data_IF_239602184844
#
_entry.id   IF_239602184844
#
_cell.length_a   1.000
_cell.length_b   1.000
_cell.length_c   1.000
_cell.angle_alpha   90.00
_cell.angle_beta   90.00
_cell.angle_gamma   90.00
#
_symmetry.space_group_name_H-M   'P 1'
#
loop_
_entity.id
_entity.type
_entity.pdbx_description
1 polymer ?
#
# COMPACT_ATOMS: atom_id res chain seq x y z
N UNK A 1 -3.31 23.58 25.94
CA UNK A 1 -2.58 24.34 25.85
C UNK A 1 -2.77 25.36 24.45
N UNK A 2 -2.15 26.68 24.99
CA UNK A 2 -2.13 27.71 23.36
C UNK A 2 -0.65 27.47 23.11
N UNK A 3 -1.19 27.15 21.36
CA UNK A 3 -0.33 27.25 20.52
C UNK A 3 -0.60 28.01 19.50
N UNK A 4 0.92 28.89 19.01
CA UNK A 4 1.41 29.76 17.78
C UNK A 4 1.54 29.29 16.87
N UNK A 5 2.07 28.07 16.84
CA UNK A 5 2.36 27.57 15.42
C UNK A 5 2.19 25.79 15.50
N UNK A 6 2.30 25.28 14.01
CA UNK A 6 1.84 23.93 14.53
C UNK A 6 2.88 23.27 13.24
N UNK A 7 3.92 22.18 13.51
CA UNK A 7 4.40 21.21 13.02
C UNK A 7 3.40 20.25 12.35
N UNK A 8 4.03 20.30 11.01
CA UNK A 8 3.18 19.59 10.00
C UNK A 8 3.98 18.71 9.13
N UNK A 9 3.30 17.08 9.46
CA UNK A 9 4.46 16.35 8.84
C UNK A 9 3.51 15.04 7.62
N UNK A 10 3.83 14.73 6.76
CA UNK A 10 2.74 14.15 5.68
C UNK A 10 3.94 12.54 6.26
N UNK A 11 2.58 11.63 5.98
CA UNK A 11 2.74 10.34 5.80
C UNK A 11 1.83 9.14 5.25
N UNK A 12 2.12 7.80 5.46
CA UNK A 12 0.84 7.06 4.86
C UNK A 12 -0.17 6.96 5.76
N UNK A 13 -1.06 6.13 5.08
CA UNK A 13 -2.59 6.14 6.61
C UNK A 13 -2.02 5.32 7.56
N UNK A 14 -2.51 6.08 8.86
CA UNK A 14 -2.05 5.67 10.21
C UNK A 14 -2.58 4.56 10.83
N UNK A 15 -3.50 4.20 9.99
CA UNK A 15 -3.90 2.51 10.34
C UNK A 15 -4.36 2.50 11.84
N UNK A 16 -4.07 1.17 12.19
CA UNK A 16 -3.80 0.73 13.67
C UNK A 16 -2.62 1.26 14.75
N UNK A 17 -1.56 1.95 14.40
CA UNK A 17 -0.71 2.40 14.56
C UNK A 17 -0.69 3.57 16.15
N UNK A 18 -0.03 3.25 16.88
CA UNK A 18 -0.65 4.09 17.76
C UNK A 18 0.76 5.01 18.56
N UNK A 19 1.56 5.89 17.83
CA UNK A 19 2.97 6.71 18.21
C UNK A 19 2.12 8.08 18.30
N UNK A 20 3.71 8.84 18.48
CA UNK A 20 3.41 10.61 18.28
C UNK A 20 4.39 10.90 17.19
N UNK A 21 4.24 10.04 16.05
CA UNK A 21 4.86 10.23 14.73
C UNK A 21 4.84 9.66 13.68
N UNK A 22 4.55 9.92 12.26
CA UNK A 22 3.86 8.76 11.28
C UNK A 22 5.03 7.69 11.51
N UNK A 23 4.34 6.74 11.35
CA UNK A 23 5.02 5.16 10.99
C UNK A 23 5.68 5.30 9.58
N UNK A 24 5.69 5.73 8.48
CA UNK A 24 5.78 5.91 7.29
C UNK A 24 5.77 7.31 6.50
N UNK A 25 6.54 8.29 7.35
CA UNK A 25 6.73 9.69 6.79
C UNK A 25 7.28 9.38 5.45
N UNK A 26 6.17 10.70 4.83
CA UNK A 26 6.54 11.36 3.13
C UNK A 26 7.10 12.36 3.25
N UNK A 27 7.61 13.37 1.89
CA UNK A 27 7.83 14.52 1.61
C UNK A 27 6.68 15.18 1.34
N UNK A 28 6.84 16.65 2.03
CA UNK A 28 5.25 17.20 1.48
C UNK A 28 5.09 17.32 -0.44
N UNK A 29 6.45 17.08 -1.36
CA UNK A 29 6.27 17.13 -2.51
C UNK A 29 5.65 16.17 -2.56
N UNK A 30 5.87 14.62 -2.32
CA UNK A 30 5.15 13.39 -2.48
C UNK A 30 3.58 13.69 -2.01
N UNK A 31 3.38 13.87 -1.07
CA UNK A 31 2.29 14.09 -0.59
C UNK A 31 1.25 14.92 -1.36
N UNK A 32 2.14 16.08 -1.99
CA UNK A 32 1.49 17.07 -2.90
C UNK A 32 1.15 16.60 -4.09
N UNK A 33 1.66 15.57 -4.91
CA UNK A 33 1.52 15.00 -5.93
C UNK A 33 0.19 13.82 -5.35
N UNK A 34 0.14 13.16 -4.40
CA UNK A 34 -1.15 11.99 -3.54
C UNK A 34 -2.21 12.81 -3.77
N UNK A 35 -2.15 13.94 -3.25
CA UNK A 35 -3.36 14.85 -3.21
C UNK A 35 -4.23 15.43 -4.56
N UNK A 36 -2.87 15.71 -5.29
CA UNK A 36 -3.50 15.74 -7.20
C UNK A 36 -3.94 14.77 -7.43
N UNK A 37 -3.50 13.34 -7.60
CA UNK A 37 -3.75 12.32 -7.97
C UNK A 37 -4.97 11.99 -6.77
N UNK A 38 -5.73 12.44 -5.95
CA UNK A 38 -6.98 11.65 -5.17
C UNK A 38 -6.36 10.65 -4.67
N UNK A 39 -5.34 10.13 -4.09
CA UNK A 39 -4.63 9.39 -3.50
C UNK A 39 -5.28 9.25 -2.07
N UNK A 40 -5.09 8.56 -1.27
CA UNK A 40 -4.87 8.28 0.14
C UNK A 40 -3.46 9.07 0.61
N UNK A 41 -3.09 9.70 1.93
CA UNK A 41 -2.54 10.06 2.64
C UNK A 41 -2.99 10.43 3.65
N UNK A 42 -1.77 10.91 4.64
CA UNK A 42 -2.25 11.43 5.91
C UNK A 42 -1.05 13.05 6.55
N UNK A 43 -1.79 13.72 7.15
CA UNK A 43 -0.68 14.90 7.98
C UNK A 43 -1.20 14.57 9.61
N UNK A 44 0.05 14.90 10.11
CA UNK A 44 -0.04 15.03 10.92
C UNK A 44 0.62 16.61 11.74
N UNK A 45 -0.64 17.02 12.38
CA UNK A 45 -0.07 18.22 13.47
C UNK A 45 -0.05 18.15 14.60
N UNK A 46 1.31 18.85 14.99
CA UNK A 46 2.31 18.66 16.43
C UNK A 46 2.30 19.94 16.41
N UNK A 47 2.42 20.25 18.29
CA UNK A 47 2.82 21.59 18.90
C UNK A 47 3.76 21.14 20.05
N UNK A 48 4.96 21.17 19.92
CA UNK A 48 5.71 21.16 21.16
C UNK A 48 6.21 19.97 20.95
N UNK A 49 6.46 19.37 20.01
CA UNK A 49 6.61 17.55 19.73
C UNK A 49 5.36 16.95 20.14
N UNK A 50 4.39 17.36 20.49
CA UNK A 50 2.89 16.29 20.84
C UNK A 50 1.83 16.60 19.61
N UNK A 51 1.39 15.37 19.35
CA UNK A 51 0.43 15.04 18.25
C UNK A 51 -0.54 15.80 18.53
N UNK A 52 -1.56 16.66 17.72
CA UNK A 52 -2.48 17.66 18.32
C UNK A 52 -3.80 16.76 17.77
N UNK A 53 -3.75 16.31 16.26
CA UNK A 53 -4.17 15.91 15.03
C UNK A 53 -3.36 15.05 13.84
N UNK A 54 -4.29 13.78 13.53
CA UNK A 54 -4.10 13.26 12.32
C UNK A 54 -5.71 13.67 11.66
N UNK A 55 -4.85 14.04 10.35
CA UNK A 55 -5.92 14.34 9.28
C UNK A 55 -5.60 13.24 8.34
N UNK A 56 -6.26 12.48 7.98
CA UNK A 56 -6.62 11.70 6.76
C UNK A 56 -7.22 11.93 5.66
N UNK A 57 -6.35 11.95 4.43
CA UNK A 57 -7.42 11.96 2.93
C UNK A 57 -7.43 10.41 2.97
N UNK A 58 -8.97 10.48 2.10
CA UNK A 58 -9.14 9.37 1.59
C UNK A 58 -9.15 9.11 0.34
N UNK A 59 -9.33 8.15 -0.73
CA UNK A 59 -10.05 8.00 -2.05
C UNK A 59 -11.37 8.54 -2.13
N UNK A 60 -11.73 9.29 -3.44
CA UNK A 60 -12.95 9.73 -2.83
C UNK A 60 -13.39 11.43 -2.12
N UNK A 61 -12.48 11.89 -1.95
CA UNK A 61 -12.63 12.78 -1.13
C UNK A 61 -13.11 13.15 0.09
N UNK A 62 -12.87 11.89 0.76
CA UNK A 62 -13.29 11.72 2.25
C UNK A 62 -12.08 12.24 3.28
N UNK A 63 -12.53 12.97 4.05
CA UNK A 63 -11.31 13.08 5.20
C UNK A 63 -12.09 12.70 6.72
N UNK A 64 -10.71 12.32 6.93
CA UNK A 64 -11.55 11.85 8.80
C UNK A 64 -10.01 12.49 9.53
N UNK A 65 -10.52 13.34 10.79
CA UNK A 65 -9.87 13.40 11.58
C UNK A 65 -9.99 13.15 12.91
N UNK A 66 -8.34 12.50 13.58
CA UNK A 66 -8.41 11.75 14.56
C UNK A 66 -7.78 13.31 15.55
N UNK A 67 -8.44 13.47 16.82
CA UNK A 67 -7.50 14.27 18.00
C UNK A 67 -7.27 13.66 18.98
N UNK A 68 -6.09 14.23 19.40
CA UNK A 68 -5.34 13.83 20.52
C UNK A 68 -5.34 14.08 22.19
N UNK A 69 -5.59 13.83 22.90
CA UNK A 69 -5.80 14.19 24.04
C UNK A 69 -3.58 14.50 24.72
N UNK A 70 -3.90 15.43 26.10
CA UNK A 70 -2.55 15.72 26.49
C UNK A 70 -2.28 14.28 27.27
N UNK A 71 -2.29 13.01 26.72
CA UNK A 71 -1.63 12.05 27.13
C UNK A 71 -1.29 11.83 25.49
N UNK A 72 -1.30 11.95 24.97
CA UNK A 72 -1.45 12.14 22.91
C UNK A 72 -2.14 10.76 22.81
N UNK A 73 -3.08 10.35 23.42
CA UNK A 73 -3.96 9.47 23.49
C UNK A 73 -4.90 9.67 22.14
N UNK A 74 -5.26 9.12 21.19
CA UNK A 74 -6.61 9.25 20.10
C UNK A 74 -7.47 9.12 20.68
N UNK A 75 -7.92 9.81 21.27
CA UNK A 75 -9.59 9.89 21.89
C UNK A 75 -10.96 10.39 21.06
N UNK A 76 -10.77 11.09 19.90
CA UNK A 76 -11.79 11.19 18.86
C UNK A 76 -11.36 11.09 17.62
N UNK A 77 -12.67 10.86 16.77
CA UNK A 77 -12.50 10.57 15.39
C UNK A 77 -13.91 11.17 14.44
N UNK A 78 -13.40 12.17 13.31
CA UNK A 78 -14.37 13.02 12.75
C UNK A 78 -14.34 12.66 11.63
N UNK A 79 -15.48 11.66 10.79
CA UNK A 79 -15.56 11.59 9.64
C UNK A 79 -16.21 12.60 9.07
N UNK A 80 -15.66 13.25 7.91
CA UNK A 80 -16.30 15.19 7.14
C UNK A 80 -16.35 14.16 5.69
N UNK A 81 -17.26 14.55 4.86
CA UNK A 81 -17.73 14.73 3.95
C UNK A 81 -18.13 15.49 3.12
N UNK A 82 -17.87 15.61 1.71
CA UNK A 82 -18.29 16.46 0.90
C UNK A 82 -19.66 17.57 0.83
N UNK A 83 -19.94 18.17 1.52
CA UNK A 83 -21.44 18.41 1.38
C UNK A 83 -21.60 20.51 0.53
N UNK A 84 -22.36 20.30 -0.59
CA UNK A 84 -22.46 21.24 -1.26
C UNK A 84 -21.06 21.91 -2.02
N UNK A 85 -20.86 22.53 -2.45
CA UNK A 85 -19.46 23.53 -2.95
C UNK A 85 -18.17 24.02 -2.16
N UNK A 86 -17.40 23.39 -1.95
CA UNK A 86 -16.40 23.86 -1.03
C UNK A 86 -16.74 23.54 0.35
N UNK A 87 -17.29 22.54 1.19
CA UNK A 87 -17.79 22.75 1.99
C UNK A 87 -17.71 21.08 2.62
N UNK A 88 -16.91 20.58 4.01
CA UNK A 88 -16.80 19.03 4.32
C UNK A 88 -18.07 19.21 5.54
N UNK A 89 -19.15 18.40 6.20
CA UNK A 89 -20.05 18.01 7.04
C UNK A 89 -19.30 17.32 7.79
N UNK A 90 -19.17 17.57 8.97
CA UNK A 90 -18.76 16.57 9.97
C UNK A 90 -19.84 15.53 10.90
N UNK A 91 -19.82 14.78 9.58
CA UNK A 91 -20.88 13.82 10.05
C UNK A 91 -21.08 12.76 10.96
N UNK A 92 -20.03 12.49 11.27
CA UNK A 92 -19.76 11.25 12.09
C UNK A 92 -18.95 11.97 13.34
N UNK A 93 -18.99 12.11 14.80
CA UNK A 93 -17.93 12.26 15.75
C UNK A 93 -18.15 11.41 16.54
N UNK A 94 -16.81 10.83 16.79
CA UNK A 94 -16.97 9.34 17.87
C UNK A 94 -15.85 9.74 18.59
N UNK A 95 -16.30 9.92 20.00
CA UNK A 95 -15.72 10.05 21.51
C UNK A 95 -15.29 8.88 22.04
N UNK A 96 -13.95 8.38 22.60
CA UNK A 96 -13.80 7.31 23.47
C UNK A 96 -12.86 7.64 24.72
N UNK A 97 -13.42 7.44 25.82
CA UNK A 97 -12.72 7.87 27.15
C UNK A 97 -12.02 6.30 27.90
N UNK A 98 -10.93 6.71 28.28
CA UNK A 98 -10.00 5.42 28.72
C UNK A 98 -9.39 5.90 29.78
N UNK A 99 -9.52 4.50 30.80
CA UNK A 99 -9.35 4.72 32.47
C UNK A 99 -7.76 4.38 32.74
N UNK A 100 -7.08 3.91 31.40
CA UNK A 100 -5.48 3.65 31.87
C UNK A 100 -5.38 3.24 30.46
N UNK A 101 -3.81 3.05 30.22
CA UNK A 101 -2.87 2.74 29.45
C UNK A 101 -3.08 1.71 28.84
N UNK A 102 -3.33 0.35 29.90
CA UNK A 102 -3.80 -0.57 29.34
C UNK A 102 -4.77 -0.73 28.40
N UNK A 103 -5.73 -0.45 28.54
CA UNK A 103 -7.36 -0.18 27.78
C UNK A 103 -7.25 0.64 26.95
N UNK A 104 -6.51 1.67 26.92
CA UNK A 104 -5.94 2.46 25.57
C UNK A 104 -5.04 1.66 24.49
N UNK A 105 -4.19 0.86 25.36
CA UNK A 105 -3.58 0.04 23.98
C UNK A 105 -4.26 -1.20 23.68
N UNK A 106 -4.95 -1.48 24.24
CA UNK A 106 -6.09 -2.88 23.67
C UNK A 106 -6.96 -2.26 22.82
N UNK A 107 -7.03 -0.83 22.70
CA UNK A 107 -8.25 -0.74 21.93
C UNK A 107 -9.91 -0.85 22.74
N UNK A 108 -9.68 -0.79 24.03
CA UNK A 108 -11.25 -1.21 25.21
C UNK A 108 -10.78 0.10 25.72
N UNK A 109 -12.28 0.75 24.86
CA UNK A 109 -12.73 1.71 25.96
C UNK A 109 -13.22 1.89 26.85
N UNK A 110 -13.98 2.64 27.87
CA UNK A 110 -15.02 2.60 28.76
C UNK A 110 -16.31 3.17 28.20
N UNK A 111 -16.14 4.32 27.85
CA UNK A 111 -17.09 5.08 26.99
C UNK A 111 -16.97 5.55 25.60
N UNK A 112 -18.13 5.43 24.97
CA UNK A 112 -17.95 5.44 23.12
C UNK A 112 -19.28 6.46 23.01
N UNK A 113 -18.92 7.61 23.11
CA UNK A 113 -19.97 8.71 22.57
C UNK A 113 -20.09 9.12 21.23
N UNK A 114 -20.94 9.03 20.22
CA UNK A 114 -20.94 8.77 18.89
C UNK A 114 -22.35 9.86 18.62
N UNK A 115 -21.87 11.23 18.22
CA UNK A 115 -22.81 12.44 17.57
C UNK A 115 -22.81 11.77 15.89
N UNK A 116 -23.86 11.65 15.18
CA UNK A 116 -24.21 11.90 13.76
C UNK A 116 -24.72 12.82 13.11
N UNK A 117 -24.80 13.85 12.47
CA UNK A 117 -25.30 14.84 11.99
C UNK A 117 -25.59 14.59 10.38
N UNK A 118 -26.93 14.70 10.18
CA UNK A 118 -27.49 14.62 8.82
C UNK A 118 -27.31 15.76 7.74
N UNK A 119 -27.41 15.77 6.66
CA UNK A 119 -27.09 16.98 6.00
C UNK A 119 -28.61 18.24 5.96
N UNK A 120 -29.60 17.65 6.38
CA UNK A 120 -30.43 18.77 7.01
C UNK A 120 -30.26 19.20 8.87
N UNK A 121 -29.22 18.82 9.07
CA UNK A 121 -28.93 19.42 10.71
C UNK A 121 -29.50 18.49 11.90
N UNK A 122 -29.94 17.22 11.85
CA UNK A 122 -30.79 16.39 12.51
C UNK A 122 -29.74 15.99 13.25
N UNK A 123 -29.09 15.94 14.65
CA UNK A 123 -28.04 15.61 15.21
C UNK A 123 -29.06 14.13 16.02
N UNK A 124 -28.36 13.18 15.65
CA UNK A 124 -28.29 11.80 17.43
C UNK A 124 -27.31 12.03 17.91
N UNK A 125 -27.14 11.73 18.87
CA UNK A 125 -25.94 11.53 20.10
C UNK A 125 -26.67 9.86 20.50
N UNK A 126 -25.34 9.14 21.05
CA UNK A 126 -24.95 7.40 21.36
C UNK A 126 -24.31 7.73 21.63
N UNK A 127 -24.63 7.05 23.46
CA UNK A 127 -23.80 6.68 24.27
C UNK A 127 -23.31 5.40 24.86
N UNK A 128 -22.28 4.73 24.34
CA UNK A 128 -21.98 3.53 24.63
C UNK A 128 -21.27 2.93 25.82
N UNK A 129 -21.49 1.89 26.61
CA UNK A 129 -20.66 1.70 28.09
C UNK A 129 -20.18 0.36 27.85
N UNK A 130 -18.77 0.35 28.36
CA UNK A 130 -17.88 -1.53 28.13
C UNK A 130 -18.63 -1.96 29.24
N UNK A 131 -19.05 -3.09 28.64
CA UNK A 131 -19.08 -4.35 29.58
C UNK A 131 -18.86 -4.61 31.14
N UNK A 132 -18.97 -4.75 31.98
CA UNK A 132 -18.19 -5.17 32.89
C UNK A 132 -17.19 -6.22 32.74
N UNK A 133 -16.15 -6.07 32.91
CA UNK A 133 -15.31 -7.09 33.51
C UNK A 133 -15.55 -8.77 34.39
N UNK A 134 -16.80 -9.27 33.87
CA UNK A 134 -17.19 -10.35 34.77
C UNK A 134 -18.75 -11.26 34.07
N UNK A 135 -19.68 -10.55 33.50
CA UNK A 135 -20.68 -11.35 32.89
C UNK A 135 -20.51 -12.14 31.37
N UNK A 136 -19.40 -13.06 31.81
CA UNK A 136 -19.29 -14.33 31.40
C UNK A 136 -19.68 -15.30 31.47
N UNK A 137 -21.00 -15.26 32.57
CA UNK A 137 -21.10 -16.51 33.06
C UNK A 137 -22.84 -16.74 32.44
N UNK A 138 -23.11 -16.36 30.82
CA UNK A 138 -24.59 -16.94 30.62
C UNK A 138 -24.77 -17.27 29.12
N UNK A 139 -25.22 -18.55 29.35
CA UNK A 139 -25.49 -19.86 28.25
C UNK A 139 -25.98 -19.32 26.89
N UNK A 140 -25.39 -19.92 25.90
CA UNK A 140 -25.92 -19.16 24.53
C UNK A 140 -27.32 -19.72 24.05
N UNK A 141 -28.44 -19.71 25.06
CA UNK A 141 -29.52 -20.24 24.59
C UNK A 141 -30.58 -19.76 24.92
N UNK A 142 -30.67 -18.35 25.76
CA UNK A 142 -31.36 -17.52 25.96
C UNK A 142 -31.17 -16.03 25.64
N UNK A 143 -30.77 -16.11 24.41
CA UNK A 143 -30.84 -14.54 23.59
C UNK A 143 -32.40 -14.50 22.80
N UNK A 144 -33.10 -13.66 23.67
CA UNK A 144 -34.16 -13.04 23.44
C UNK A 144 -33.62 -11.41 23.02
N UNK A 145 -33.91 -11.25 21.81
CA UNK A 145 -33.52 -10.26 21.28
C UNK A 145 -33.87 -9.10 21.74
N UNK A 146 -33.48 -8.47 22.62
CA UNK A 146 -33.48 -7.76 23.74
C UNK A 146 -32.38 -6.14 23.29
N UNK A 147 -33.10 -5.32 22.89
CA UNK A 147 -32.42 -3.96 22.44
C UNK A 147 -31.84 -3.27 23.46
N UNK A 148 -30.56 -3.67 22.97
CA UNK A 148 -29.41 -2.79 23.74
C UNK A 148 -30.13 -0.88 24.24
N UNK A 149 -30.37 -1.27 25.89
CA UNK A 149 -31.04 0.30 25.49
C UNK A 149 -29.69 1.17 25.37
N UNK A 150 -29.32 1.64 24.66
CA UNK A 150 -28.29 2.66 24.43
C UNK A 150 -28.89 4.08 24.45
N UNK A 151 -28.30 4.92 25.30
CA UNK A 151 -29.37 6.34 25.47
C UNK A 151 -28.97 6.88 23.92
N UNK A 152 -30.18 7.57 22.95
CA UNK A 152 -29.76 7.63 22.14
C UNK A 152 -30.69 9.40 22.23
N UNK A 153 -30.06 10.48 22.23
CA UNK A 153 -30.67 11.86 22.23
C UNK A 153 -30.68 12.32 20.87
N UNK A 154 -32.07 13.14 20.21
CA UNK A 154 -32.09 13.32 18.94
C UNK A 154 -32.31 15.31 18.65
N UNK A 155 -31.95 15.74 18.13
CA UNK A 155 -32.60 17.39 18.33
C UNK A 155 -32.02 17.93 17.08
N UNK A 156 -32.57 19.14 16.59
CA UNK A 156 -32.25 20.10 15.05
C UNK A 156 -31.06 20.77 15.82
N UNK A 157 -30.10 21.26 15.09
CA UNK A 157 -28.95 22.34 15.05
C UNK A 157 -28.90 22.68 13.77
N UNK A 158 -28.47 23.78 13.57
CA UNK A 158 -27.81 24.65 12.49
C UNK A 158 -27.29 23.83 11.89
N UNK A 159 -26.82 23.28 11.16
CA UNK A 159 -26.40 22.63 9.90
C UNK A 159 -24.48 23.40 9.91
N UNK A 160 -24.80 25.08 9.47
CA UNK A 160 -23.67 25.68 9.96
C UNK A 160 -22.44 25.29 10.89
N UNK A 161 -23.05 25.00 12.09
CA UNK A 161 -22.18 24.55 13.16
C UNK A 161 -20.98 23.28 12.95
N UNK A 162 -21.77 22.28 12.06
CA UNK A 162 -20.97 21.48 11.25
C UNK A 162 -20.29 21.28 10.29
N UNK A 163 -20.40 22.67 9.55
CA UNK A 163 -19.38 22.49 8.39
C UNK A 163 -18.34 23.04 8.60
N UNK A 164 -16.73 22.39 7.89
CA UNK A 164 -15.22 23.37 7.41
C UNK A 164 -15.23 23.32 6.26
N UNK A 165 -14.43 24.15 5.95
CA UNK A 165 -14.56 24.45 4.10
C UNK A 165 -13.48 23.24 3.82
N UNK A 166 -13.18 22.38 2.57
CA UNK A 166 -12.44 21.40 2.32
C UNK A 166 -10.93 22.30 2.14
N UNK A 167 -9.80 21.85 2.97
CA UNK A 167 -8.46 22.27 2.82
C UNK A 167 -7.93 22.20 1.74
N UNK A 168 -7.61 23.49 1.06
CA UNK A 168 -6.20 23.50 0.27
C UNK A 168 -5.51 22.45 0.47
N UNK A 169 -4.58 22.00 -0.25
CA UNK A 169 -2.93 21.26 0.19
C UNK A 169 -1.81 22.60 0.73
N UNK A 170 -1.98 22.29 2.19
CA UNK A 170 -1.12 22.82 2.75
C UNK A 170 -1.82 24.17 3.72
N UNK A 171 -3.12 23.92 3.58
CA UNK A 171 -3.66 25.25 4.41
C UNK A 171 -4.68 24.02 5.73
N UNK A 172 -3.76 23.58 6.35
CA UNK A 172 -4.07 22.93 7.69
C UNK A 172 -4.69 23.75 8.54
N UNK A 173 -4.90 24.93 8.59
CA UNK A 173 -5.37 25.81 9.68
C UNK A 173 -7.12 25.53 9.80
N UNK A 174 -7.32 24.93 8.51
CA UNK A 174 -8.61 24.78 8.84
C UNK A 174 -9.28 23.88 9.83
N UNK A 175 -8.87 22.71 10.17
CA UNK A 175 -8.79 22.17 11.75
C UNK A 175 -8.35 22.32 12.82
N UNK A 176 -7.80 23.60 13.02
CA UNK A 176 -7.72 24.73 14.18
C UNK A 176 -8.62 24.44 15.22
N UNK A 177 -10.14 24.83 14.63
CA UNK A 177 -11.18 24.79 15.62
C UNK A 177 -11.51 23.48 15.95
N UNK A 178 -10.97 22.63 15.49
CA UNK A 178 -11.43 21.08 16.25
C UNK A 178 -10.02 20.99 17.37
N UNK A 179 -9.18 21.30 17.10
CA UNK A 179 -8.33 21.78 18.15
C UNK A 179 -8.52 22.57 19.90
N UNK A 180 -9.17 23.55 19.27
CA UNK A 180 -9.79 24.16 20.20
C UNK A 180 -10.96 23.69 21.23
N UNK A 181 -11.68 22.70 20.51
CA UNK A 181 -12.43 21.90 21.14
C UNK A 181 -11.98 20.79 22.30
N UNK A 182 -10.77 20.53 22.32
CA UNK A 182 -9.86 19.51 23.01
C UNK A 182 -9.35 20.62 24.04
N UNK A 183 -9.71 21.66 23.98
CA UNK A 183 -8.80 22.37 25.04
C UNK A 183 -7.31 23.09 24.38
N UNK A 184 -6.60 22.90 23.19
CA UNK A 184 -6.12 23.28 22.39
C UNK A 184 -6.02 24.68 21.20
N UNK A 185 -6.32 26.02 22.30
CA UNK A 185 -6.24 27.11 21.72
C UNK A 185 -5.31 27.76 20.42
N UNK A 186 -6.03 27.95 19.49
CA UNK A 186 -4.83 28.58 18.66
C UNK A 186 -4.40 30.07 19.17
N UNK A 187 -3.47 30.74 18.78
CA UNK A 187 -3.12 32.02 18.79
C UNK A 187 -3.49 33.04 18.01
N UNK A 188 -3.91 34.29 17.93
CA UNK A 188 -4.34 35.32 16.50
C UNK A 188 -3.91 34.57 15.34
N UNK A 189 -3.27 34.10 15.49
CA UNK A 189 -1.57 34.12 14.03
C UNK A 189 -1.30 32.42 14.42
N UNK A 190 -1.24 31.96 13.66
CA UNK A 190 -0.74 30.61 13.87
C UNK A 190 0.14 29.97 12.63
N UNK A 191 1.42 29.53 12.59
CA UNK A 191 2.05 29.42 11.56
C UNK A 191 2.71 27.76 11.15
N UNK A 192 2.19 27.38 10.35
CA UNK A 192 2.62 26.24 9.83
C UNK A 192 3.98 25.89 9.32
N UNK A 193 5.11 25.11 9.87
CA UNK A 193 6.26 24.69 10.40
C UNK A 193 5.95 23.30 9.16
N UNK A 194 6.83 23.45 7.84
CA UNK A 194 6.53 22.01 7.42
C UNK A 194 7.92 21.25 7.77
N UNK A 195 7.29 20.12 8.92
CA UNK A 195 8.57 18.63 9.03
C UNK A 195 8.42 17.94 7.85
N UNK A 196 9.05 18.49 6.35
CA UNK A 196 9.40 17.62 5.78
C UNK A 196 9.91 16.38 5.93
N UNK A 197 10.27 15.09 5.59
CA UNK A 197 11.50 14.50 5.35
C UNK A 197 12.03 15.03 3.82
N UNK A 198 13.31 13.61 3.67
CA UNK A 198 14.01 13.94 2.14
C UNK A 198 12.82 13.09 1.64
N UNK A 199 13.06 13.60 0.05
CA UNK A 199 12.57 12.27 -0.57
C UNK A 199 13.19 11.20 -0.97
N UNK A 200 14.38 10.91 -0.41
CA UNK A 200 15.52 10.18 -0.50
C UNK A 200 15.82 9.74 -2.15
N UNK A 201 16.20 8.65 -2.80
CA UNK A 201 17.01 8.27 -3.82
C UNK A 201 15.29 8.48 -4.82
N UNK A 202 14.53 8.16 -4.35
CA UNK A 202 13.04 7.63 -5.21
C UNK A 202 12.56 6.66 -5.24
N UNK A 203 11.69 6.18 -6.66
CA UNK A 203 11.34 4.69 -6.11
C UNK A 203 12.50 3.84 -6.80
N UNK A 204 12.53 2.21 -6.29
CA UNK A 204 12.94 1.51 -6.54
C UNK A 204 13.84 1.85 -7.64
N UNK A 205 14.91 1.54 -7.84
CA UNK A 205 15.65 1.23 -9.16
C UNK A 205 15.85 0.31 -9.67
N UNK A 206 16.74 -0.04 -10.84
CA UNK A 206 17.25 -1.29 -11.38
C UNK A 206 18.51 -1.34 -11.24
N UNK A 207 19.09 -1.58 -10.14
CA UNK A 207 20.85 -1.83 -9.79
C UNK A 207 20.90 -3.09 -9.45
N UNK A 208 22.00 -3.51 -10.69
CA UNK A 208 22.55 -4.92 -10.55
C UNK A 208 21.83 -5.62 -11.35
N UNK A 209 20.72 -5.84 -12.00
CA UNK A 209 20.04 -6.60 -12.99
C UNK A 209 20.85 -7.35 -13.67
N UNK A 210 22.07 -6.76 -14.34
CA UNK A 210 22.67 -7.79 -15.55
C UNK A 210 23.39 -9.19 -14.40
N UNK A 211 23.47 -8.30 -13.04
CA UNK A 211 24.46 -9.34 -11.96
C UNK A 211 23.86 -10.75 -11.93
N UNK A 212 22.26 -10.65 -11.99
CA UNK A 212 21.05 -11.52 -11.98
C UNK A 212 21.57 -12.56 -12.64
N UNK A 213 22.30 -12.44 -13.73
CA UNK A 213 22.08 -13.32 -15.09
C UNK A 213 23.78 -13.30 -15.43
N UNK A 214 24.60 -12.77 -14.31
CA UNK A 214 26.25 -13.37 -14.28
C UNK A 214 26.43 -14.48 -13.25
N UNK A 215 26.96 -15.64 -14.05
CA UNK A 215 27.02 -16.79 -13.26
C UNK A 215 28.41 -17.02 -12.42
N UNK A 216 28.61 -17.02 -10.84
CA UNK A 216 29.31 -16.32 -9.87
C UNK A 216 28.88 -16.55 -8.89
N UNK A 217 30.21 -16.01 -7.70
CA UNK A 217 29.53 -15.49 -6.31
C UNK A 217 28.94 -14.29 -6.26
N UNK A 218 28.02 -14.14 -5.70
CA UNK A 218 27.21 -13.07 -4.86
C UNK A 218 27.07 -13.22 -3.38
N UNK A 219 27.06 -11.62 -2.84
CA UNK A 219 26.70 -11.44 -1.55
C UNK A 219 25.04 -11.34 -1.23
N UNK A 220 24.36 -12.09 0.01
CA UNK A 220 23.30 -11.59 0.16
C UNK A 220 22.95 -11.07 1.42
N UNK A 221 21.99 -10.84 1.96
CA UNK A 221 21.54 -10.56 3.58
C UNK A 221 21.72 -11.97 4.73
N UNK A 222 21.46 -12.96 3.89
CA UNK A 222 21.57 -14.86 4.39
C UNK A 222 23.47 -14.68 4.21
N UNK A 223 24.58 -14.25 3.60
CA UNK A 223 25.50 -14.40 3.54
C UNK A 223 25.88 -14.98 2.44
N UNK A 224 27.26 -15.72 1.71
CA UNK A 224 27.63 -15.90 0.55
C UNK A 224 26.36 -16.88 0.22
N UNK A 225 26.25 -16.20 -1.64
CA UNK A 225 25.39 -17.24 -2.76
C UNK A 225 26.26 -17.44 -3.89
N UNK A 226 25.74 -18.63 -4.82
CA UNK A 226 26.04 -18.76 -5.88
C UNK A 226 25.25 -18.03 -6.80
N UNK A 227 25.30 -17.15 -7.91
CA UNK A 227 24.34 -17.19 -9.37
C UNK A 227 24.79 -18.01 -10.40
N UNK A 228 23.54 -18.56 -10.53
CA UNK A 228 23.69 -19.91 -11.66
C UNK A 228 22.54 -19.48 -12.66
N UNK A 229 22.54 -18.91 -13.50
CA UNK A 229 21.77 -18.72 -15.10
C UNK A 229 21.63 -20.11 -15.48
N UNK A 230 19.96 -20.87 -15.68
CA UNK A 230 19.57 -21.60 -16.10
C UNK A 230 18.56 -22.04 -17.37
N UNK A 231 18.65 -22.46 -18.49
CA UNK A 231 17.37 -22.29 -19.55
C UNK A 231 15.86 -22.65 -18.87
N UNK A 232 15.51 -21.91 -19.61
CA UNK A 232 13.54 -22.82 -19.08
C UNK A 232 12.63 -22.52 -20.20
N UNK A 233 13.38 -22.78 -20.92
CA UNK A 233 12.36 -23.41 -22.49
C UNK A 233 12.22 -21.66 -23.14
N UNK A 234 11.21 -21.91 -24.34
CA UNK A 234 10.82 -20.94 -25.08
C UNK A 234 9.49 -20.89 -25.62
N UNK A 235 9.56 -19.02 -24.40
CA UNK A 235 8.04 -18.08 -24.85
C UNK A 235 8.03 -18.37 -26.46
N UNK A 236 6.82 -18.76 -26.41
CA UNK A 236 6.10 -18.25 -27.80
C UNK A 236 4.60 -16.72 -27.66
N UNK A 237 5.40 -15.95 -28.17
CA UNK A 237 4.33 -15.04 -28.54
C UNK A 237 3.68 -14.38 -29.66
N UNK A 238 2.17 -14.54 -30.02
CA UNK A 238 1.84 -14.20 -31.37
C UNK A 238 1.28 -12.83 -30.81
N UNK A 239 0.59 -12.39 -29.86
CA UNK A 239 -0.56 -11.21 -29.84
C UNK A 239 0.89 -9.89 -30.21
N UNK A 240 2.18 -10.19 -29.47
CA UNK A 240 2.75 -8.31 -29.37
C UNK A 240 2.80 -8.01 -28.34
N UNK A 241 2.28 -8.72 -27.27
CA UNK A 241 1.73 -8.69 -26.02
C UNK A 241 2.58 -9.71 -24.59
N UNK A 242 3.30 -9.57 -24.26
CA UNK A 242 4.04 -10.09 -22.90
C UNK A 242 3.46 -9.89 -21.79
N UNK A 243 2.41 -11.02 -21.22
CA UNK A 243 2.26 -10.57 -19.80
C UNK A 243 2.59 -11.11 -19.34
N UNK A 244 3.09 -10.73 -17.59
CA UNK A 244 3.64 -11.10 -16.14
C UNK A 244 2.77 -11.47 -14.92
N UNK A 245 2.21 -12.08 -14.93
CA UNK A 245 1.13 -12.72 -13.39
C UNK A 245 1.61 -13.70 -12.83
N UNK A 246 0.92 -13.85 -12.05
CA UNK A 246 0.80 -15.37 -11.04
C UNK A 246 -0.57 -15.82 -12.15
N UNK A 247 0.49 -16.82 -12.48
CA UNK A 247 -1.04 -17.95 -13.33
C UNK A 247 -2.22 -18.64 -12.49
N UNK A 248 -1.96 -18.94 -10.91
CA UNK A 248 -3.33 -19.00 -10.76
C UNK A 248 -3.87 -18.15 -9.75
N UNK A 249 -3.27 -16.53 -9.72
CA UNK A 249 -3.77 -15.29 -9.42
C UNK A 249 -3.65 -14.51 -9.88
N UNK A 250 -4.59 -14.59 -11.24
CA UNK A 250 -4.26 -13.37 -12.13
C UNK A 250 -5.23 -11.97 -11.85
N UNK A 251 -4.48 -10.88 -10.65
CA UNK A 251 -4.70 -9.76 -10.16
C UNK A 251 -3.61 -9.35 -10.54
N UNK A 252 -4.03 -7.68 -11.28
CA UNK A 252 -2.51 -6.84 -12.23
C UNK A 252 -1.60 -7.54 -12.62
N UNK A 253 -1.90 -7.63 -13.90
CA UNK A 253 -1.12 -8.60 -14.62
C UNK A 253 0.38 -7.29 -15.16
N UNK A 254 1.51 -7.26 -15.57
CA UNK A 254 2.34 -6.47 -16.11
C UNK A 254 2.13 -7.12 -17.10
N UNK A 255 1.61 -6.01 -18.71
CA UNK A 255 1.69 -6.49 -19.80
C UNK A 255 2.95 -5.11 -20.76
N UNK A 256 3.79 -5.75 -21.46
CA UNK A 256 4.58 -5.25 -21.89
C UNK A 256 4.61 -5.52 -23.76
N UNK A 257 4.64 -4.52 -24.65
CA UNK A 257 4.80 -4.94 -26.14
C UNK A 257 5.98 -5.04 -26.22
N UNK A 258 5.96 -5.95 -27.23
CA UNK A 258 7.13 -6.94 -27.33
C UNK A 258 6.98 -7.76 -29.23
N UNK A 259 8.26 -8.25 -29.44
CA UNK A 259 8.38 -8.43 -30.66
C UNK A 259 7.45 -9.98 -30.89
N UNK A 260 6.92 -10.44 -31.93
CA UNK A 260 6.09 -11.58 -31.89
C UNK A 260 7.15 -12.52 -32.25
N UNK A 261 7.23 -13.89 -31.93
CA UNK A 261 8.24 -15.21 -32.04
C UNK A 261 8.38 -16.46 -31.13
N UNK A 262 9.55 -16.58 -31.14
CA UNK A 262 9.82 -17.58 -30.12
C UNK A 262 11.16 -17.09 -29.18
N UNK A 263 10.96 -16.93 -27.84
CA UNK A 263 12.02 -16.05 -27.44
C UNK A 263 12.53 -17.27 -26.41
N UNK A 264 13.96 -17.13 -25.80
CA UNK A 264 14.35 -18.15 -25.03
C UNK A 264 14.21 -16.93 -23.17
N UNK A 265 13.39 -17.95 -22.12
CA UNK A 265 13.64 -18.02 -21.10
C UNK A 265 14.47 -18.17 -20.16
N UNK A 266 15.01 -17.10 -19.28
CA UNK A 266 16.32 -17.41 -18.40
C UNK A 266 15.77 -17.80 -17.37
N UNK A 267 16.13 -18.31 -16.13
CA UNK A 267 16.35 -18.43 -14.75
C UNK A 267 17.63 -17.42 -14.10
N UNK A 268 17.75 -16.99 -13.58
CA UNK A 268 18.57 -16.98 -12.39
C UNK A 268 18.56 -17.61 -10.76
N UNK A 269 19.14 -18.54 -10.86
CA UNK A 269 18.93 -19.41 -9.39
C UNK A 269 20.08 -18.54 -8.22
N UNK A 270 19.92 -18.73 -7.69
CA UNK A 270 20.44 -17.81 -6.11
C UNK A 270 20.97 -19.28 -5.40
N UNK A 271 21.75 -19.80 -5.32
CA UNK A 271 22.14 -21.25 -4.46
C UNK A 271 22.82 -20.17 -2.58
N UNK A 272 22.17 -20.98 -1.94
CA UNK A 272 23.10 -20.38 -0.72
C UNK A 272 23.04 -21.83 -0.04
N UNK A 273 23.47 -21.29 1.63
CA UNK A 273 23.66 -22.72 2.50
C UNK A 273 22.48 -23.21 2.58
N UNK A 274 21.50 -22.45 2.60
CA UNK A 274 19.97 -22.25 3.10
C UNK A 274 19.16 -23.38 2.02
N UNK A 275 19.61 -23.45 0.82
CA UNK A 275 18.50 -23.45 -0.80
C UNK A 275 18.49 -22.85 -1.69
N UNK A 276 18.28 -22.82 -2.33
CA UNK A 276 18.17 -22.57 -4.12
C UNK A 276 16.71 -22.10 -3.96
N UNK A 277 16.83 -20.48 -4.39
CA UNK A 277 15.66 -20.03 -5.14
C UNK A 277 15.67 -19.61 -6.20
N UNK A 278 14.90 -19.17 -6.96
CA UNK A 278 14.62 -18.56 -8.26
C UNK A 278 14.63 -16.92 -7.53
N UNK A 279 15.99 -16.35 -7.82
CA UNK A 279 16.59 -14.61 -7.82
C UNK A 279 15.66 -13.75 -8.83
N UNK A 280 15.36 -14.59 -9.92
CA UNK A 280 14.91 -13.56 -11.03
C UNK A 280 14.50 -14.63 -12.48
N UNK A 281 13.58 -13.61 -13.18
CA UNK A 281 13.54 -14.87 -14.52
C UNK A 281 13.81 -13.62 -15.78
N UNK A 282 14.51 -14.15 -16.97
CA UNK A 282 14.28 -12.79 -18.12
C UNK A 282 13.64 -14.05 -19.10
N UNK A 283 12.51 -12.48 -20.05
CA UNK A 283 12.43 -13.11 -21.61
C UNK A 283 13.69 -12.43 -22.16
N UNK A 284 14.62 -13.00 -23.55
CA UNK A 284 14.82 -12.25 -24.19
C UNK A 284 14.96 -12.17 -25.28
N UNK A 285 14.33 -10.82 -26.10
CA UNK A 285 14.06 -10.51 -27.17
C UNK A 285 15.01 -10.40 -28.77
N UNK A 286 15.92 -9.63 -28.37
CA UNK A 286 17.21 -9.37 -28.49
C UNK A 286 18.59 -9.75 -27.80
N UNK A 287 19.53 -10.11 -28.45
CA UNK A 287 21.03 -10.38 -28.21
C UNK A 287 21.57 -9.72 -28.14
N UNK A 288 21.41 -8.31 -27.41
CA UNK A 288 21.76 -7.13 -27.55
C UNK A 288 22.14 -6.82 -25.69
N UNK A 289 22.77 -6.52 -24.95
CA UNK A 289 22.58 -5.68 -23.79
C UNK A 289 22.24 -4.76 -23.33
N UNK A 290 20.81 -4.51 -22.78
CA UNK A 290 20.10 -3.65 -22.48
C UNK A 290 20.89 -2.08 -21.70
N UNK A 291 20.57 -0.99 -21.97
CA UNK A 291 21.48 0.65 -21.87
C UNK A 291 20.21 1.22 -20.74
N UNK A 292 18.96 0.84 -20.89
CA UNK A 292 18.11 1.84 -20.00
C UNK A 292 16.85 0.87 -19.77
N UNK A 293 16.44 0.87 -18.44
CA UNK A 293 15.99 -0.21 -17.28
C UNK A 293 14.55 1.13 -17.20
N UNK A 294 13.20 0.20 -17.42
CA UNK A 294 11.70 1.07 -17.16
C UNK A 294 11.70 -0.15 -16.21
N UNK A 295 10.66 0.43 -15.37
CA UNK A 295 9.60 -0.16 -14.57
C UNK A 295 8.06 -0.90 -15.07
N UNK A 296 8.19 -1.86 -15.48
CA UNK A 296 7.17 -2.42 -16.13
C UNK A 296 5.42 -1.65 -15.12
N UNK A 297 4.83 -0.84 -15.84
CA UNK A 297 3.50 -0.32 -15.49
C UNK A 297 2.29 -0.77 -15.35
N UNK A 298 1.28 -0.68 -14.57
CA UNK A 298 -0.27 -0.75 -15.10
C UNK A 298 -0.49 0.35 -15.51
N UNK A 299 -1.91 0.42 -16.34
CA UNK A 299 -2.53 1.32 -17.13
C UNK A 299 -2.18 2.45 -15.80
N UNK A 300 -3.06 2.48 -14.56
CA UNK A 300 -3.41 3.84 -13.76
C UNK A 300 -1.98 3.87 -12.86
N UNK A 301 -0.92 3.13 -13.37
CA UNK A 301 0.22 3.15 -12.23
C UNK A 301 1.15 4.60 -12.41
N UNK A 302 1.99 5.35 -11.80
CA UNK A 302 2.60 6.28 -11.83
C UNK A 302 3.79 6.27 -10.98
N UNK A 303 5.02 5.84 -11.15
CA UNK A 303 5.82 6.45 -10.64
C UNK A 303 6.17 7.64 -9.76
N UNK A 304 5.66 8.87 -10.08
CA UNK A 304 5.52 9.82 -9.24
C UNK A 304 4.63 9.90 -7.98
N UNK A 305 4.34 8.71 -7.96
CA UNK A 305 3.56 8.60 -7.06
C UNK A 305 4.12 7.61 -5.60
N UNK A 306 4.88 7.31 -6.13
CA UNK A 306 6.01 6.24 -5.39
C UNK A 306 6.95 6.98 -4.41
N UNK A 307 7.16 6.93 -3.28
CA UNK A 307 8.38 7.21 -2.12
C UNK A 307 9.66 6.35 -2.42
N UNK A 308 10.09 6.62 -1.52
CA UNK A 308 11.74 5.69 -1.56
C UNK A 308 11.58 4.13 -1.40
N UNK A 309 12.47 3.29 -2.42
CA UNK A 309 12.34 1.99 -2.35
C UNK A 309 11.22 1.27 -2.66
N UNK A 310 10.06 1.98 -3.10
CA UNK A 310 8.84 1.80 -3.63
C UNK A 310 8.86 1.57 -4.76
N UNK A 311 7.86 0.44 -5.04
CA UNK A 311 7.70 0.01 -6.83
C UNK A 311 6.38 -0.62 -6.72
N UNK A 312 5.88 -0.53 -8.26
CA UNK A 312 4.82 -1.31 -8.83
C UNK A 312 5.45 -2.40 -9.36
N UNK A 313 4.46 -3.31 -9.36
CA UNK A 313 4.92 -5.19 -9.69
C UNK A 313 4.09 -6.04 -10.15
N UNK A 314 4.72 -7.63 -10.35
CA UNK A 314 3.32 -8.34 -10.37
C UNK A 314 3.29 -8.60 -8.95
N UNK A 315 2.03 -8.96 -8.84
CA UNK A 315 1.51 -9.59 -7.56
C UNK A 315 1.64 -10.94 -7.77
N UNK A 316 1.65 -11.70 -6.62
CA UNK A 316 2.32 -13.56 -6.56
C UNK A 316 1.38 -13.89 -5.02
N UNK A 317 0.87 -14.79 -5.50
CA UNK A 317 -0.16 -15.44 -4.22
C UNK A 317 -0.05 -16.76 -4.00
N UNK A 318 0.46 -17.52 -5.06
CA UNK A 318 0.23 -18.70 -5.38
C UNK A 318 1.91 -19.80 -5.38
N UNK A 319 2.95 -18.42 -4.93
CA UNK A 319 4.20 -18.46 -4.69
C UNK A 319 4.84 -18.60 -6.20
N UNK A 320 4.06 -18.24 -7.21
CA UNK A 320 4.74 -18.22 -8.44
C UNK A 320 4.54 -17.37 -9.74
N UNK A 321 5.18 -17.27 -10.62
CA UNK A 321 5.05 -16.06 -11.62
C UNK A 321 5.05 -16.83 -13.08
N UNK A 322 4.58 -16.40 -14.06
CA UNK A 322 4.60 -17.06 -15.14
C UNK A 322 4.72 -15.86 -16.35
N UNK A 323 5.77 -15.98 -17.34
CA UNK A 323 4.98 -15.43 -18.70
C UNK A 323 4.59 -15.81 -19.76
N UNK A 324 3.73 -15.05 -20.31
CA UNK A 324 2.46 -15.92 -21.23
C UNK A 324 2.53 -14.62 -22.61
N UNK A 325 1.87 -14.97 -23.34
CA UNK A 325 1.08 -13.93 -24.33
C UNK A 325 -0.22 -13.52 -23.68
N UNK A 326 -0.66 -12.16 -24.38
CA UNK A 326 -2.08 -12.05 -23.52
C UNK A 326 -2.89 -12.52 -23.59
N UNK A 327 -2.91 -13.34 -24.77
CA UNK A 327 -4.05 -13.82 -25.72
C UNK A 327 -4.39 -15.48 -25.09
N UNK A 328 -3.21 -15.76 -23.83
CA UNK A 328 -3.44 -17.33 -23.06
C UNK A 328 -4.44 -17.01 -22.09
N UNK A 329 -5.12 -18.30 -22.09
CA UNK A 329 -6.06 -18.31 -21.02
C UNK A 329 -5.64 -19.82 -19.97
N UNK A 330 -5.42 -19.38 -18.71
CA UNK A 330 -5.19 -20.82 -18.27
C UNK A 330 -5.96 -21.46 -17.61
N UNK A 331 -6.50 -22.46 -17.94
CA UNK A 331 -7.86 -23.15 -17.01
C UNK A 331 -7.78 -23.59 -15.57
N UNK A 332 -8.03 -23.35 -14.64
CA UNK A 332 -8.11 -23.56 -13.00
C UNK A 332 -7.52 -24.92 -12.97
N UNK A 333 -8.41 -25.92 -14.10
CA UNK A 333 -8.21 -27.72 -14.02
C UNK A 333 -6.48 -28.00 -13.95
N UNK A 334 -5.99 -27.09 -14.88
CA UNK A 334 -4.34 -26.91 -15.16
C UNK A 334 -3.74 -26.75 -14.38
N UNK A 335 -3.57 -25.92 -13.72
CA UNK A 335 -2.96 -25.25 -12.50
C UNK A 335 -2.57 -26.35 -11.51
N UNK A 336 -3.34 -27.33 -11.01
CA UNK A 336 -2.46 -28.14 -9.92
C UNK A 336 -1.91 -29.33 -10.34
N UNK A 337 -2.30 -29.38 -11.21
CA UNK A 337 -1.53 -31.11 -12.21
C UNK A 337 -0.52 -30.84 -12.91
N UNK A 338 -0.68 -29.60 -14.26
CA UNK A 338 0.39 -29.48 -14.93
C UNK A 338 0.75 -28.78 -14.35
N UNK A 339 1.25 -27.61 -13.43
CA UNK A 339 2.08 -26.24 -13.16
C UNK A 339 2.26 -26.32 -11.94
N UNK A 340 1.37 -26.53 -10.70
CA UNK A 340 2.17 -26.61 -9.52
C UNK A 340 2.64 -27.46 -8.85
N UNK A 341 2.04 -29.19 -8.79
CA UNK A 341 2.81 -30.18 -8.36
C UNK A 341 3.85 -30.32 -9.43
N UNK A 342 4.05 -30.05 -11.08
CA UNK A 342 5.59 -30.10 -11.08
C UNK A 342 6.82 -29.34 -10.72
N UNK A 343 5.89 -28.09 -10.27
CA UNK A 343 6.88 -26.52 -9.38
C UNK A 343 7.45 -26.92 -8.53
N UNK A 344 6.76 -28.10 -7.55
CA UNK A 344 7.46 -28.56 -6.15
C UNK A 344 8.64 -29.13 -6.08
N UNK A 345 9.27 -29.94 -7.53
CA UNK A 345 9.82 -30.30 -7.57
C UNK A 345 11.12 -29.94 -8.80
N UNK A 346 10.48 -28.58 -9.64
CA UNK A 346 11.32 -27.91 -10.20
C UNK A 346 11.51 -26.10 -10.56
N UNK A 347 12.04 -25.64 -10.97
CA UNK A 347 12.08 -24.01 -10.84
C UNK A 347 11.43 -23.82 -12.01
N UNK A 348 11.17 -24.19 -12.76
CA UNK A 348 10.35 -24.11 -14.03
C UNK A 348 9.34 -25.02 -14.51
N UNK A 349 8.49 -24.76 -15.44
CA UNK A 349 7.38 -25.86 -16.09
C UNK A 349 6.95 -25.01 -17.14
N UNK A 350 7.08 -25.70 -18.41
CA UNK A 350 5.96 -25.46 -19.68
C UNK A 350 5.00 -25.30 -19.36
N UNK A 351 3.66 -24.90 -20.11
CA UNK A 351 3.10 -25.56 -19.38
C UNK A 351 2.19 -24.96 -21.59
N UNK A 352 2.03 -25.96 -22.24
CA UNK A 352 2.40 -26.30 -23.49
C UNK A 352 0.29 -25.40 -24.12
N UNK A 353 0.70 -24.58 -25.15
CA UNK A 353 -1.22 -24.50 -25.79
C UNK A 353 -1.19 -25.44 -27.04
N UNK A 354 -2.13 -25.70 -27.07
CA UNK A 354 -2.73 -26.50 -28.48
C UNK A 354 -2.69 -25.65 -29.42
N UNK A 355 -1.17 -26.06 -30.44
CA UNK A 355 -0.72 -25.45 -32.04
C UNK A 355 -2.25 -24.85 -32.50
N UNK A 356 -2.33 -23.78 -32.46
CA UNK A 356 -1.20 -22.59 -32.99
C UNK A 356 -1.09 -21.44 -31.68
N UNK A 357 -2.10 -21.90 -30.53
CA UNK A 357 -1.87 -21.27 -29.17
C UNK A 357 -0.12 -21.11 -28.40
N UNK A 358 -0.36 -19.88 -27.81
CA UNK A 358 0.61 -19.63 -27.58
C UNK A 358 1.34 -20.12 -26.01
N UNK A 359 2.45 -20.99 -25.82
CA UNK A 359 2.43 -21.48 -24.50
C UNK A 359 2.46 -20.32 -23.53
N UNK A 360 2.68 -21.17 -22.32
CA UNK A 360 3.21 -20.24 -20.97
C UNK A 360 4.54 -21.06 -20.20
N UNK A 361 5.36 -20.24 -19.70
CA UNK A 361 6.72 -20.56 -18.88
C UNK A 361 6.21 -19.75 -17.13
N UNK A 362 5.84 -20.50 -16.74
CA UNK A 362 5.54 -20.40 -14.99
C UNK A 362 7.08 -21.24 -14.12
N UNK A 363 7.17 -20.29 -13.48
CA UNK A 363 8.77 -20.45 -12.56
C UNK A 363 7.94 -20.00 -10.81
N UNK A 364 8.81 -20.52 -10.17
CA UNK A 364 9.25 -20.04 -8.44
C UNK A 364 9.09 -18.84 -8.71
N UNK A 365 8.56 -17.90 -7.44
CA UNK A 365 8.47 -16.73 -7.04
C UNK A 365 9.56 -16.58 -5.82
N UNK A 366 11.11 -16.32 -6.13
CA UNK A 366 11.51 -16.14 -5.06
C UNK A 366 11.13 -16.98 -3.84
N UNK A 367 10.89 -16.24 -2.40
CA UNK A 367 10.37 -16.44 -1.24
C UNK A 367 9.00 -16.86 -1.34
N UNK A 368 8.21 -16.41 -2.23
CA UNK A 368 6.89 -16.73 -2.56
C UNK A 368 5.75 -16.01 -2.30
N UNK A 369 5.05 -15.77 -1.88
CA UNK A 369 3.56 -14.50 -1.73
C UNK A 369 4.59 -12.98 -2.27
N UNK A 370 3.83 -12.17 -2.31
CA UNK A 370 4.12 -10.84 -2.45
C UNK A 370 4.14 -10.20 -3.98
N UNK A 371 4.86 -8.74 -3.98
CA UNK A 371 4.82 -7.89 -5.16
C UNK A 371 6.11 -7.82 -5.25
N UNK A 372 6.35 -8.20 -6.62
CA UNK A 372 7.63 -8.19 -7.21
C UNK A 372 7.78 -7.20 -8.87
N UNK A 373 9.13 -6.55 -8.32
CA UNK A 373 9.20 -5.56 -9.73
C UNK A 373 9.42 -6.14 -10.94
N UNK A 374 8.88 -5.69 -12.11
CA UNK A 374 9.09 -5.74 -12.90
C UNK A 374 9.79 -4.90 -13.97
N UNK A 375 10.90 -5.61 -14.81
CA UNK A 375 12.18 -4.81 -15.58
C UNK A 375 11.92 -4.74 -17.02
N UNK A 376 11.63 -3.25 -17.79
CA UNK A 376 11.67 -3.53 -19.14
C UNK A 376 12.89 -3.02 -19.39
N UNK A 377 14.05 -3.81 -20.27
CA UNK A 377 15.68 -3.48 -20.73
C UNK A 377 15.12 -3.02 -21.79
N UNK A 378 15.83 -1.90 -22.48
CA UNK A 378 16.12 -1.36 -23.77
C UNK A 378 17.42 -1.31 -24.06
N UNK A 379 17.12 -1.26 -25.90
CA UNK A 379 18.56 -0.65 -26.35
C UNK A 379 18.60 0.10 -26.66
N UNK A 380 20.01 0.59 -27.23
CA UNK A 380 20.21 2.20 -27.46
C UNK A 380 19.39 2.72 -28.30
N UNK A 381 18.38 2.07 -29.16
CA UNK A 381 17.77 2.76 -30.49
C UNK A 381 15.97 2.47 -29.92
N UNK A 382 15.67 2.17 -28.32
CA UNK A 382 15.02 2.17 -27.50
C UNK A 382 13.54 0.68 -27.53
N UNK A 383 14.20 0.13 -28.43
CA UNK A 383 13.60 -1.34 -28.27
C UNK A 383 13.51 -2.06 -27.25
N UNK A 384 12.22 -3.25 -26.85
CA UNK A 384 12.76 -3.96 -26.10
C UNK A 384 13.61 -4.87 -26.02
N UNK A 385 14.43 -5.15 -25.55
CA UNK A 385 15.47 -6.25 -25.54
C UNK A 385 15.29 -7.24 -24.50
N UNK A 386 14.98 -7.11 -23.54
CA UNK A 386 14.51 -7.87 -22.68
C UNK A 386 13.16 -7.94 -21.53
N UNK A 387 12.39 -8.21 -20.80
CA UNK A 387 11.85 -8.08 -20.04
C UNK A 387 12.53 -8.88 -18.82
N UNK A 388 12.41 -8.20 -17.76
CA UNK A 388 13.15 -9.04 -16.22
C UNK A 388 11.87 -9.00 -15.14
N UNK A 389 11.75 -10.05 -14.52
CA UNK A 389 11.15 -10.16 -12.92
C UNK A 389 12.06 -10.32 -11.85
N UNK A 390 12.27 -9.41 -11.17
CA UNK A 390 13.36 -9.46 -10.04
C UNK A 390 12.44 -9.97 -8.68
N UNK A 391 12.93 -10.83 -8.08
CA UNK A 391 12.40 -11.71 -6.67
C UNK A 391 12.93 -10.55 -5.69
N UNK A 392 13.86 -9.80 -5.63
CA UNK A 392 14.38 -9.14 -5.01
C UNK A 392 15.19 -10.23 -3.77
N UNK A 393 15.80 -10.93 -4.14
CA UNK A 393 16.99 -11.93 -3.17
C UNK A 393 18.43 -11.09 -2.72
N UNK A 394 18.50 -10.53 -3.90
CA UNK A 394 19.72 -9.30 -3.58
C UNK A 394 19.73 -8.46 -2.75
N UNK A 395 20.58 -8.52 -1.79
CA UNK A 395 21.30 -7.50 -1.22
C UNK A 395 21.19 -6.18 -2.04
N UNK A 396 20.39 -5.06 -2.20
CA UNK A 396 21.22 -3.72 -2.79
C UNK A 396 22.25 -3.34 -1.61
N UNK A 397 23.46 -3.72 -2.37
CA UNK A 397 24.86 -3.39 -1.82
C UNK A 397 25.02 -1.82 -2.20
N UNK A 398 25.07 -1.55 -0.37
CA UNK A 398 25.00 -0.01 -0.60
C UNK A 398 26.28 0.76 -1.06
N UNK A 399 26.11 0.99 -2.41
CA UNK A 399 27.24 1.24 -3.67
C UNK A 399 27.57 2.59 -2.99
N UNK A 400 28.35 3.05 -2.23
CA UNK A 400 29.75 4.06 -2.15
C UNK A 400 29.31 5.25 -2.24
#
# INVERSE_FOLDING_TARGET
MIFDSLDVSYGEMWGSHRGPTHPDPMSRALAARKHAAGMGYAVLLSAREQPLALVEYWPRRMWRVYLFDDRSWRTQMIDLKPQGTGMLLAQRNTRWQFSGEREYSSGKWDVQETTTVSADGQVEVRSEFAEPRGAATESPHDRTSGASNVPVRRFAAPVDSFLCPVPEFGDWQVFAPFLAQQGHEPATTVVLNDVSVDEGPGPLRPTGIERLFSPGASDTADGPAVVEPVDAGLLRITSGQLVVSDPGWISDPRTVAVPQGEFPVTLSLLRTAYGVNVAAARVTFLDVPPREWDMALGPDEDLGLLGDGQFHGVGVDTGTAAFMDATRTVAEDQLDEDLFIPLDSHFSVELPGPEPEPNLIAFRAGQGDGTYPVWIGRTDDGQVGCVVVDFRLYSAAEGA
#
